data_IF_727787342252
#
_entry.id   IF_727787342252
#
_cell.length_a   1.000
_cell.length_b   1.000
_cell.length_c   1.000
_cell.angle_alpha   90.00
_cell.angle_beta   90.00
_cell.angle_gamma   90.00
#
_symmetry.space_group_name_H-M   'P 1'
#
loop_
_entity.id
_entity.type
_entity.pdbx_description
1 polymer ?
#
# COMPACT_ATOMS: atom_id res chain seq x y z
N UNK A 1 16.38 -6.52 -29.53
CA UNK A 1 15.82 -7.22 -30.29
C UNK A 1 14.88 -6.08 -31.01
N UNK A 2 14.88 -5.71 -32.17
CA UNK A 2 13.74 -4.88 -32.73
C UNK A 2 12.34 -5.65 -32.80
N UNK A 3 11.87 -6.52 -32.56
CA UNK A 3 10.98 -6.88 -32.73
C UNK A 3 9.96 -8.20 -31.50
N UNK A 4 8.43 -7.93 -31.30
CA UNK A 4 8.21 -8.63 -30.13
C UNK A 4 8.48 -10.21 -29.69
N UNK A 5 9.07 -10.88 -28.50
CA UNK A 5 9.37 -12.06 -28.50
C UNK A 5 8.76 -12.43 -26.72
N UNK A 6 8.34 -13.31 -26.69
CA UNK A 6 8.01 -14.38 -25.10
C UNK A 6 8.60 -13.67 -23.96
N UNK A 7 10.03 -14.08 -24.58
CA UNK A 7 11.31 -14.01 -23.70
C UNK A 7 11.75 -12.12 -23.54
N UNK A 8 12.05 -12.85 -22.26
CA UNK A 8 11.84 -10.89 -21.01
C UNK A 8 13.57 -10.64 -22.14
N UNK A 9 13.24 -9.31 -21.98
CA UNK A 9 14.87 -8.39 -22.53
C UNK A 9 15.55 -8.52 -21.37
N UNK A 10 16.87 -8.99 -21.90
CA UNK A 10 17.99 -8.28 -20.40
C UNK A 10 17.80 -7.21 -20.22
N UNK A 11 18.36 -6.93 -18.82
CA UNK A 11 18.85 -5.63 -17.96
C UNK A 11 19.63 -4.80 -19.33
N UNK A 12 20.69 -5.01 -19.40
CA UNK A 12 21.49 -4.32 -20.56
C UNK A 12 21.04 -3.82 -22.32
N UNK A 13 19.82 -4.64 -22.39
CA UNK A 13 18.54 -3.92 -23.32
C UNK A 13 17.51 -3.31 -23.28
N UNK A 14 17.02 -3.17 -22.02
CA UNK A 14 16.06 -2.57 -21.11
C UNK A 14 16.76 -1.18 -20.87
N UNK A 15 18.25 -1.02 -20.06
CA UNK A 15 18.96 0.16 -20.22
C UNK A 15 19.21 0.88 -21.29
N UNK A 16 19.56 0.25 -22.38
CA UNK A 16 20.00 0.68 -23.95
C UNK A 16 18.54 1.18 -24.03
N UNK A 17 17.43 0.71 -24.23
CA UNK A 17 15.85 1.88 -24.30
C UNK A 17 15.67 3.05 -23.47
N UNK A 18 16.19 2.54 -22.67
CA UNK A 18 15.98 3.63 -21.68
C UNK A 18 16.79 5.00 -21.81
N UNK A 19 18.00 4.60 -22.19
CA UNK A 19 19.42 5.90 -22.47
C UNK A 19 18.99 5.87 -24.11
N UNK A 20 18.36 5.47 -24.83
CA UNK A 20 18.03 5.88 -26.05
C UNK A 20 17.13 6.99 -26.18
N UNK A 21 15.72 6.81 -25.22
CA UNK A 21 14.57 7.39 -25.06
C UNK A 21 15.02 8.68 -24.27
N UNK A 22 15.52 8.47 -23.40
CA UNK A 22 16.10 10.11 -22.65
C UNK A 22 17.21 10.89 -23.60
N UNK A 23 17.91 10.22 -24.74
CA UNK A 23 18.19 11.08 -25.89
C UNK A 23 17.50 11.39 -26.72
N UNK A 24 16.59 11.12 -27.13
CA UNK A 24 16.09 11.22 -28.06
C UNK A 24 14.74 12.71 -27.39
N UNK A 25 13.98 12.45 -25.99
CA UNK A 25 13.39 13.13 -25.49
C UNK A 25 14.31 14.68 -25.30
N UNK A 26 15.42 14.83 -25.04
CA UNK A 26 16.81 16.00 -24.95
C UNK A 26 16.68 16.69 -26.20
N UNK A 27 16.37 15.98 -27.98
CA UNK A 27 16.39 16.92 -28.90
C UNK A 27 14.82 17.66 -28.99
N UNK A 28 13.67 17.15 -28.28
CA UNK A 28 12.66 18.05 -28.27
C UNK A 28 11.96 18.04 -29.55
N UNK A 29 12.24 16.76 -30.51
CA UNK A 29 11.37 16.46 -31.75
C UNK A 29 10.04 15.47 -31.55
N UNK A 30 8.84 15.94 -31.01
CA UNK A 30 7.64 15.46 -31.15
C UNK A 30 7.59 14.24 -31.94
N UNK A 31 8.08 14.29 -33.34
CA UNK A 31 7.47 13.06 -34.33
C UNK A 31 8.74 12.23 -33.94
N UNK A 32 9.48 12.38 -34.06
CA UNK A 32 10.89 11.33 -33.61
C UNK A 32 10.56 10.65 -32.73
N UNK A 33 10.36 11.08 -31.16
CA UNK A 33 9.87 10.30 -29.90
C UNK A 33 8.84 9.87 -30.11
N UNK A 34 7.32 10.10 -30.55
CA UNK A 34 6.92 9.27 -30.91
C UNK A 34 6.83 8.47 -31.00
N UNK A 35 7.46 8.58 -32.47
CA UNK A 35 8.07 7.48 -33.32
C UNK A 35 8.76 5.82 -32.84
N UNK A 36 9.76 6.65 -31.60
CA UNK A 36 10.79 6.22 -31.21
C UNK A 36 9.94 5.80 -29.69
N UNK A 37 8.89 5.59 -29.35
CA UNK A 37 7.69 5.31 -27.97
C UNK A 37 7.48 4.33 -29.01
N UNK A 38 6.60 4.05 -30.25
CA UNK A 38 5.37 3.33 -30.87
C UNK A 38 6.82 1.93 -31.18
N UNK A 39 7.74 2.06 -30.95
CA UNK A 39 9.08 1.17 -31.48
C UNK A 39 9.19 0.49 -30.12
N UNK A 40 9.42 1.22 -29.06
CA UNK A 40 9.50 0.59 -27.71
C UNK A 40 8.55 -0.34 -27.51
N UNK A 41 7.35 0.62 -27.47
CA UNK A 41 6.28 -0.33 -26.73
C UNK A 41 6.23 -1.78 -27.54
N UNK A 42 6.28 -1.93 -29.04
CA UNK A 42 6.51 -3.21 -29.34
C UNK A 42 6.98 -4.44 -29.38
N UNK A 43 8.59 -3.68 -28.89
CA UNK A 43 9.96 -4.94 -27.89
C UNK A 43 9.51 -5.16 -26.93
N UNK A 44 8.72 -4.12 -26.02
CA UNK A 44 8.93 -4.67 -24.54
C UNK A 44 7.58 -3.96 -23.96
N UNK A 45 6.81 -4.84 -24.94
CA UNK A 45 5.51 -4.69 -24.74
C UNK A 45 4.88 -4.63 -22.92
N UNK A 46 5.31 -6.18 -22.61
CA UNK A 46 5.11 -6.73 -21.38
C UNK A 46 5.70 -5.63 -20.09
N UNK A 47 6.61 -4.48 -20.05
CA UNK A 47 7.30 -4.10 -19.44
C UNK A 47 6.31 -2.91 -19.14
N UNK A 48 5.39 -2.25 -18.10
CA UNK A 48 4.47 -1.02 -17.47
C UNK A 48 5.75 0.11 -17.55
N UNK A 49 6.75 -0.06 -17.26
CA UNK A 49 7.42 1.15 -17.21
C UNK A 49 7.41 2.03 -18.48
N UNK A 50 7.71 1.53 -19.49
CA UNK A 50 8.01 1.98 -21.16
C UNK A 50 6.70 2.33 -21.32
N UNK A 51 5.46 1.93 -20.93
CA UNK A 51 4.04 2.56 -20.75
C UNK A 51 3.88 3.27 -20.71
N UNK A 52 4.00 3.33 -19.42
CA UNK A 52 3.98 4.57 -18.29
C UNK A 52 4.72 5.78 -18.37
N UNK A 53 6.14 5.41 -18.91
CA UNK A 53 6.82 6.77 -19.28
C UNK A 53 6.37 7.20 -20.38
N UNK A 54 5.46 6.47 -21.65
CA UNK A 54 5.59 7.23 -22.77
C UNK A 54 4.26 7.76 -22.80
N UNK A 55 3.34 7.07 -21.52
CA UNK A 55 1.58 7.69 -21.20
C UNK A 55 2.02 8.99 -20.49
N UNK A 56 3.43 9.42 -19.46
CA UNK A 56 3.52 10.70 -19.34
C UNK A 56 3.95 11.75 -20.20
N UNK A 57 4.89 11.00 -21.37
CA UNK A 57 5.41 12.16 -21.83
C UNK A 57 4.44 12.39 -22.94
N UNK A 58 3.38 11.64 -23.84
CA UNK A 58 2.36 12.05 -24.09
C UNK A 58 1.79 12.96 -23.16
N UNK A 59 1.60 12.62 -22.79
CA UNK A 59 0.16 13.72 -21.02
C UNK A 59 1.09 15.12 -21.34
N UNK A 60 2.34 15.07 -21.29
CA UNK A 60 2.96 16.60 -21.43
C UNK A 60 2.88 17.33 -22.41
N UNK A 61 2.25 16.58 -23.26
CA UNK A 61 2.31 17.91 -24.88
C UNK A 61 0.37 18.32 -25.17
N UNK A 62 0.23 19.83 -25.15
CA UNK A 62 -0.82 20.15 -25.48
C UNK A 62 -1.80 19.38 -26.11
N UNK A 63 -2.78 18.68 -25.74
CA UNK A 63 -4.31 18.43 -26.16
C UNK A 63 -4.21 16.66 -26.35
N UNK A 64 -3.16 15.99 -26.20
CA UNK A 64 -3.00 14.82 -26.46
C UNK A 64 -3.96 13.84 -25.64
N UNK A 65 -4.65 14.31 -24.87
CA UNK A 65 -5.94 13.44 -23.58
C UNK A 65 -6.22 12.26 -24.55
N UNK A 66 -6.42 12.26 -25.44
CA UNK A 66 -6.85 11.24 -26.63
C UNK A 66 -5.82 9.85 -26.94
N UNK A 67 -4.50 10.25 -26.74
CA UNK A 67 -3.32 9.71 -27.90
C UNK A 67 -2.99 9.08 -25.93
N UNK A 68 -3.08 9.85 -25.31
CA UNK A 68 -2.70 9.28 -23.82
C UNK A 68 -3.45 8.13 -23.38
N UNK A 69 -5.40 8.43 -23.87
CA UNK A 69 -6.08 7.07 -23.55
C UNK A 69 -5.57 5.81 -24.40
N UNK A 70 -5.66 6.14 -25.69
CA UNK A 70 -5.31 4.99 -26.69
C UNK A 70 -4.06 4.10 -26.18
N UNK A 71 -2.76 5.10 -26.05
CA UNK A 71 -1.89 4.53 -24.60
C UNK A 71 -2.08 3.49 -23.40
N UNK A 72 -2.82 4.14 -22.65
CA UNK A 72 -3.33 3.12 -21.69
C UNK A 72 -4.07 2.30 -22.02
N UNK A 73 -5.15 2.26 -23.04
CA UNK A 73 -5.98 1.15 -23.47
C UNK A 73 -5.38 -0.48 -23.88
N UNK A 74 -4.59 -0.01 -25.00
CA UNK A 74 -3.16 -0.92 -25.06
C UNK A 74 -2.49 -1.12 -24.57
N UNK A 75 -2.10 -0.74 -23.46
CA UNK A 75 -1.29 -1.73 -22.52
C UNK A 75 -2.17 -2.34 -21.77
N UNK A 76 -3.33 -1.61 -21.23
CA UNK A 76 -4.23 -2.51 -20.26
C UNK A 76 -4.91 -3.33 -21.08
N UNK A 77 -5.18 -3.76 -21.92
CA UNK A 77 -6.02 -4.43 -22.55
C UNK A 77 -5.73 -5.04 -23.82
N UNK A 78 -4.34 -5.26 -23.97
CA UNK A 78 -3.94 -6.19 -25.21
C UNK A 78 -2.83 -6.69 -24.79
N UNK A 79 -2.10 -5.70 -23.95
CA UNK A 79 -0.30 -6.64 -23.71
C UNK A 79 -0.06 -6.75 -21.62
N UNK A 80 -0.54 -6.01 -21.12
CA UNK A 80 -0.24 -6.07 -19.82
C UNK A 80 -1.18 -7.39 -19.73
N UNK A 81 -0.85 -8.20 -18.43
CA UNK A 81 -1.47 -9.36 -17.91
C UNK A 81 -2.72 -9.08 -17.07
N UNK A 82 -3.65 -9.50 -16.95
CA UNK A 82 -4.64 -9.56 -15.91
C UNK A 82 -4.52 -9.13 -14.51
N UNK A 83 -3.21 -10.02 -13.92
CA UNK A 83 -2.99 -10.62 -12.92
C UNK A 83 -1.97 -9.46 -12.26
N UNK A 84 -2.02 -8.38 -13.32
CA UNK A 84 -0.98 -7.15 -13.07
C UNK A 84 -1.97 -5.94 -13.30
N UNK A 85 -2.06 -5.20 -12.23
CA UNK A 85 -3.29 -4.49 -11.91
C UNK A 85 -2.49 -2.69 -12.40
N UNK A 86 -1.05 -2.77 -12.49
CA UNK A 86 -0.78 -1.38 -11.78
C UNK A 86 -0.67 -0.38 -12.96
N UNK A 87 -0.17 -1.18 -14.26
CA UNK A 87 -0.81 0.02 -15.33
C UNK A 87 -2.22 0.54 -15.56
N UNK A 88 -2.93 -0.57 -14.84
CA UNK A 88 -4.51 -0.06 -14.91
C UNK A 88 -5.12 1.19 -14.07
N UNK A 89 -4.74 0.80 -12.39
CA UNK A 89 -4.65 1.70 -11.47
C UNK A 89 -3.99 3.23 -11.73
N UNK A 90 -3.10 2.91 -12.92
CA UNK A 90 -2.86 4.52 -13.44
C UNK A 90 -3.50 5.03 -14.41
N UNK A 91 -4.36 4.41 -15.31
CA UNK A 91 -5.06 4.57 -16.12
C UNK A 91 -6.63 5.04 -15.46
N UNK A 92 -7.18 4.63 -14.52
CA UNK A 92 -8.15 4.78 -13.81
C UNK A 92 -7.92 6.32 -13.32
N UNK A 93 -6.74 6.74 -12.48
CA UNK A 93 -6.28 8.04 -12.21
C UNK A 93 -6.53 9.06 -12.98
N UNK A 94 -5.65 8.71 -14.65
CA UNK A 94 -5.91 9.59 -15.67
C UNK A 94 -7.17 9.84 -16.15
N UNK A 95 -7.96 8.91 -15.91
CA UNK A 95 -9.37 9.26 -16.84
C UNK A 95 -10.50 9.83 -15.53
N UNK A 96 -10.08 9.40 -14.62
CA UNK A 96 -10.62 11.09 -13.12
C UNK A 96 -9.96 11.93 -13.70
N UNK A 97 -8.51 12.61 -14.02
CA UNK A 97 -8.31 13.77 -14.40
C UNK A 97 -9.01 14.73 -15.52
N UNK A 98 -9.26 13.50 -16.41
CA UNK A 98 -9.88 14.19 -17.45
C UNK A 98 -11.33 14.41 -17.09
N UNK A 99 -11.73 14.36 -16.17
CA UNK A 99 -13.27 14.30 -15.79
C UNK A 99 -13.84 13.38 -15.83
N UNK A 100 -13.69 12.07 -16.17
CA UNK A 100 -14.40 10.77 -16.25
C UNK A 100 -14.62 9.62 -15.46
N UNK A 101 -14.71 10.28 -14.02
CA UNK A 101 -15.12 9.55 -12.80
C UNK A 101 -15.73 8.29 -12.46
N UNK A 102 -16.60 8.11 -14.03
CA UNK A 102 -17.76 6.85 -13.82
C UNK A 102 -16.45 5.77 -14.50
N UNK A 103 -15.29 6.05 -15.70
CA UNK A 103 -14.87 5.44 -16.30
C UNK A 103 -13.59 4.90 -15.55
N UNK A 104 -13.50 6.12 -14.86
CA UNK A 104 -12.32 5.53 -13.68
C UNK A 104 -12.52 4.18 -12.37
N UNK A 105 -13.95 4.46 -11.87
CA UNK A 105 -14.55 3.79 -10.93
C UNK A 105 -14.72 2.28 -11.80
N UNK A 106 -15.09 2.53 -12.84
CA UNK A 106 -15.05 1.15 -13.66
C UNK A 106 -14.27 0.27 -13.44
N UNK A 107 -13.02 1.18 -14.09
CA UNK A 107 -11.53 0.33 -14.09
C UNK A 107 -11.00 -0.41 -12.88
N UNK A 108 -11.47 0.76 -12.09
CA UNK A 108 -11.22 -0.27 -10.30
C UNK A 108 -11.62 -1.49 -10.00
N UNK A 109 -13.39 -1.65 -10.39
CA UNK A 109 -14.21 -2.33 -9.99
C UNK A 109 -13.85 -3.59 -11.52
N UNK A 110 -13.29 -3.27 -12.85
CA UNK A 110 -13.32 -4.55 -13.41
C UNK A 110 -11.53 -5.23 -12.77
N UNK A 111 -10.86 -4.62 -12.03
CA UNK A 111 -9.83 -5.08 -11.72
C UNK A 111 -10.45 -6.03 -10.58
N UNK A 112 -11.09 -5.56 -9.73
CA UNK A 112 -12.04 -5.96 -8.29
C UNK A 112 -12.42 -7.36 -8.88
N UNK A 113 -13.29 -7.28 -9.92
CA UNK A 113 -13.66 -8.25 -10.37
C UNK A 113 -12.53 -9.93 -10.79
N UNK A 114 -11.40 -9.40 -11.17
CA UNK A 114 -10.14 -10.33 -11.34
C UNK A 114 -9.92 -10.93 -9.66
N UNK A 115 -9.07 -9.71 -9.05
CA UNK A 115 -8.93 -9.71 -7.65
C UNK A 115 -9.55 -9.29 -6.59
N UNK A 116 -10.77 -9.91 -6.01
CA UNK A 116 -11.51 -9.21 -5.32
C UNK A 116 -11.34 -8.38 -3.80
N UNK A 117 -9.88 -9.27 -3.32
CA UNK A 117 -8.92 -8.55 -2.21
C UNK A 117 -7.72 -7.35 -2.24
N UNK A 118 -8.09 -6.70 -3.70
CA UNK A 118 -7.01 -6.31 -3.81
C UNK A 118 -7.11 -4.46 -3.17
N UNK A 119 -6.46 -4.97 -2.10
CA UNK A 119 -6.30 -3.35 -1.26
C UNK A 119 -6.13 -2.03 -1.97
N UNK A 120 -5.28 -2.19 -3.11
CA UNK A 120 -4.50 -1.07 -3.87
C UNK A 120 -5.98 -0.22 -4.22
N UNK A 121 -6.40 -1.23 -5.32
CA UNK A 121 -7.73 -0.72 -6.25
C UNK A 121 -8.75 -0.48 -5.04
N UNK A 122 -9.38 -1.15 -3.87
CA UNK A 122 -10.34 -0.56 -3.42
C UNK A 122 -9.91 0.79 -2.54
N UNK A 123 -8.76 0.67 -2.05
CA UNK A 123 -8.13 2.05 -1.69
C UNK A 123 -8.44 3.36 -2.47
N UNK A 124 -7.87 3.25 -3.70
CA UNK A 124 -8.38 3.95 -4.77
C UNK A 124 -9.56 4.13 -5.26
N UNK A 125 -10.52 3.16 -5.50
CA UNK A 125 -11.94 3.87 -5.51
C UNK A 125 -12.56 4.53 -4.65
N UNK A 126 -11.91 4.03 -2.85
CA UNK A 126 -12.86 4.57 -2.05
C UNK A 126 -12.13 6.40 -1.61
N UNK A 127 -10.93 6.02 -2.20
CA UNK A 127 -10.50 7.76 -2.55
C UNK A 127 -11.16 8.18 -3.60
N UNK A 128 -11.44 8.04 -4.81
CA UNK A 128 -11.95 8.49 -5.88
C UNK A 128 -13.41 8.77 -5.20
N UNK A 129 -14.44 7.69 -4.73
CA UNK A 129 -15.55 8.35 -4.65
C UNK A 129 -15.82 9.50 -3.62
N UNK A 130 -14.74 9.73 -2.46
CA UNK A 130 -13.92 10.66 -1.38
C UNK A 130 -13.73 11.97 -2.30
N UNK A 131 -13.18 12.01 -3.86
CA UNK A 131 -12.93 13.45 -4.18
C UNK A 131 -13.94 13.75 -5.22
N UNK A 132 -14.90 13.08 -5.67
CA UNK A 132 -16.43 13.21 -6.42
C UNK A 132 -17.72 13.55 -5.27
N UNK A 133 -17.62 12.31 -3.95
CA UNK A 133 -19.02 12.66 -3.62
C UNK A 133 -18.79 12.94 -1.72
N UNK A 134 -17.74 12.84 -1.52
CA UNK A 134 -17.57 13.26 0.17
C UNK A 134 -17.02 11.86 0.76
N UNK A 135 -16.72 11.83 2.19
CA UNK A 135 -16.29 11.24 3.05
C UNK A 135 -17.39 9.63 3.30
N UNK A 136 -18.88 10.09 3.70
CA UNK A 136 -19.48 8.95 3.59
C UNK A 136 -19.41 7.84 2.48
N UNK A 137 -19.56 7.67 1.07
CA UNK A 137 -19.41 7.30 -0.35
C UNK A 137 -18.16 6.77 -0.31
N UNK A 138 -17.24 7.26 0.66
CA UNK A 138 -16.14 6.14 0.51
C UNK A 138 -15.84 5.38 1.94
N UNK A 139 -16.82 5.95 2.76
CA UNK A 139 -17.44 4.61 3.88
C UNK A 139 -17.69 3.47 3.33
N UNK A 140 -18.96 4.17 2.51
CA UNK A 140 -19.71 2.80 2.02
C UNK A 140 -19.39 1.92 1.54
N UNK A 141 -18.22 2.61 0.39
CA UNK A 141 -17.15 1.26 -0.28
C UNK A 141 -16.47 0.66 0.12
N UNK A 142 -15.72 0.89 1.44
CA UNK A 142 -15.12 -0.29 2.06
C UNK A 142 -16.53 -1.02 3.07
N UNK A 143 -17.32 -0.68 3.34
CA UNK A 143 -18.51 -1.58 4.25
C UNK A 143 -18.89 -2.76 2.84
N UNK A 144 -19.01 -2.18 1.63
CA UNK A 144 -19.35 -2.90 0.62
C UNK A 144 -17.91 -4.83 0.79
N UNK A 145 -16.92 -3.85 0.58
CA UNK A 145 -15.74 -4.91 0.45
C UNK A 145 -15.69 -5.66 1.47
N UNK A 146 -15.88 -4.86 2.98
CA UNK A 146 -15.76 -5.83 4.18
C UNK A 146 -17.06 -6.94 3.94
N UNK A 147 -18.14 -6.61 3.50
CA UNK A 147 -19.23 -7.62 3.51
C UNK A 147 -19.02 -8.42 2.40
N UNK A 148 -18.05 -8.22 1.91
CA UNK A 148 -17.96 -9.30 -0.15
C UNK A 148 -17.41 -10.71 1.14
N UNK A 149 -17.68 -11.93 0.48
CA UNK A 149 -17.88 -13.12 0.43
C UNK A 149 -16.27 -13.28 0.21
N UNK A 150 -16.10 -13.08 -0.71
CA UNK A 150 -14.57 -13.58 -2.08
C UNK A 150 -13.28 -12.20 -0.83
N UNK A 151 -13.36 -11.74 -0.46
CA UNK A 151 -12.39 -10.96 0.70
C UNK A 151 -12.09 -11.84 1.70
N UNK A 152 -10.28 -12.44 1.73
CA UNK A 152 -10.02 -12.96 2.57
C UNK A 152 -10.28 -12.35 4.02
N UNK A 153 -9.64 -13.35 4.65
CA UNK A 153 -10.01 -11.99 6.33
C UNK A 153 -8.78 -11.50 6.83
N UNK A 154 -7.97 -11.63 5.98
CA UNK A 154 -6.65 -10.36 6.16
C UNK A 154 -7.00 -9.35 4.86
N UNK A 155 -7.04 -9.43 4.39
CA UNK A 155 -7.70 -8.50 3.40
C UNK A 155 -8.63 -7.72 4.07
N UNK A 156 -9.71 -7.72 4.98
CA UNK A 156 -11.22 -7.43 5.67
C UNK A 156 -10.28 -6.67 6.62
N UNK A 157 -9.10 -7.47 7.22
CA UNK A 157 -8.38 -6.73 8.31
C UNK A 157 -7.47 -5.48 7.69
N UNK A 158 -7.19 -5.48 6.27
CA UNK A 158 -6.18 -4.27 5.86
C UNK A 158 -7.14 -3.18 5.44
N UNK A 159 -8.39 -3.26 5.18
CA UNK A 159 -9.30 -2.59 4.47
C UNK A 159 -10.08 -1.51 6.14
N UNK A 160 -10.19 -2.52 7.10
CA UNK A 160 -10.65 -1.60 8.36
C UNK A 160 -9.58 -0.70 8.56
N UNK A 161 -8.14 -0.85 8.98
CA UNK A 161 -7.37 -0.13 9.11
C UNK A 161 -7.22 0.88 7.98
N UNK A 162 -7.73 0.47 6.83
CA UNK A 162 -7.28 1.59 5.96
C UNK A 162 -8.77 2.83 6.20
N UNK A 163 -9.89 2.44 6.82
CA UNK A 163 -10.93 3.11 6.97
C UNK A 163 -10.75 3.84 7.90
N UNK A 164 -9.76 3.62 9.39
CA UNK A 164 -9.24 4.07 9.89
C UNK A 164 -8.76 4.92 9.82
N UNK A 165 -7.55 4.86 8.68
CA UNK A 165 -6.51 5.90 8.05
C UNK A 165 -7.50 6.84 7.53
N UNK A 166 -8.54 6.59 6.69
CA UNK A 166 -9.40 7.89 6.40
C UNK A 166 -10.21 8.88 7.10
N UNK A 167 -10.93 7.77 8.25
CA UNK A 167 -11.07 8.90 9.15
C UNK A 167 -10.14 9.45 9.96
N UNK A 168 -9.13 9.12 10.52
CA UNK A 168 -8.31 10.23 10.78
C UNK A 168 -7.44 11.38 10.09
N UNK A 169 -7.79 10.64 8.57
CA UNK A 169 -6.79 12.02 7.59
C UNK A 169 -7.61 13.00 7.16
N UNK A 170 -8.97 12.63 7.34
CA UNK A 170 -9.85 13.22 6.67
C UNK A 170 -10.54 14.46 7.69
N UNK A 171 -10.80 13.99 8.71
CA UNK A 171 -11.64 14.22 9.81
C UNK A 171 -10.87 15.11 11.00
N UNK A 172 -9.44 14.36 10.85
CA UNK A 172 -8.56 14.48 11.66
C UNK A 172 -8.91 13.91 13.26
N UNK A 173 -9.58 13.22 13.42
CA UNK A 173 -10.31 12.35 14.27
C UNK A 173 -9.69 10.88 14.45
N UNK A 174 -8.66 11.25 15.06
CA UNK A 174 -7.59 9.91 15.51
C UNK A 174 -8.41 9.07 16.45
N UNK A 175 -9.42 9.84 17.63
CA UNK A 175 -10.18 8.93 18.34
C UNK A 175 -10.98 7.50 17.47
N UNK A 176 -11.75 8.03 16.71
CA UNK A 176 -12.79 7.78 15.51
C UNK A 176 -12.21 6.31 15.02
N UNK A 177 -11.40 6.90 14.69
CA UNK A 177 -10.47 5.74 13.97
C UNK A 177 -9.67 4.84 14.93
N UNK A 178 -9.20 4.60 16.14
CA UNK A 178 -9.40 3.80 17.32
C UNK A 178 -10.50 3.13 18.20
N UNK A 179 -12.23 4.15 17.48
CA UNK A 179 -12.89 3.15 18.03
C UNK A 179 -13.02 1.81 17.23
N UNK A 180 -13.03 2.25 15.93
CA UNK A 180 -13.49 1.47 14.87
C UNK A 180 -12.42 0.21 15.22
N UNK A 181 -10.97 0.85 15.38
CA UNK A 181 -9.31 -0.82 15.21
C UNK A 181 -10.07 -1.44 16.54
N UNK A 182 -10.38 -0.89 17.73
CA UNK A 182 -10.90 -1.49 19.02
C UNK A 182 -12.07 -2.61 18.79
N UNK A 183 -12.90 -2.06 18.12
CA UNK A 183 -13.92 -2.91 18.23
C UNK A 183 -13.86 -3.93 17.45
N UNK A 184 -12.96 -3.98 16.45
CA UNK A 184 -12.54 -5.07 15.29
C UNK A 184 -11.49 -5.72 16.06
N UNK A 185 -10.85 -5.55 16.73
CA UNK A 185 -9.61 -6.66 17.25
C UNK A 185 -9.79 -8.12 17.64
N UNK A 186 -11.02 -7.65 18.08
CA UNK A 186 -11.47 -9.40 18.22
C UNK A 186 -11.96 -10.30 17.28
N UNK A 187 -12.18 -9.94 16.42
CA UNK A 187 -12.34 -10.43 14.72
C UNK A 187 -11.02 -10.72 14.09
N UNK A 188 -10.49 -10.03 14.10
CA UNK A 188 -9.24 -10.13 12.98
C UNK A 188 -7.78 -10.68 13.32
N UNK A 189 -8.04 -11.55 14.84
CA UNK A 189 -6.56 -11.62 15.93
C UNK A 189 -5.70 -12.94 14.98
N UNK A 190 -6.25 -12.75 13.76
CA UNK A 190 -5.29 -13.79 12.99
C UNK A 190 -5.00 -13.46 11.78
N UNK A 191 -4.87 -11.91 11.70
CA UNK A 191 -5.12 -11.20 10.36
C UNK A 191 -3.73 -10.34 10.40
N UNK A 192 -2.32 -10.73 10.13
CA UNK A 192 -1.21 -9.89 9.82
C UNK A 192 -1.25 -8.26 9.87
N UNK A 193 -1.72 -8.04 8.51
CA UNK A 193 -2.70 -6.91 8.01
C UNK A 193 -2.78 -5.74 8.79
N UNK A 194 -4.12 -6.31 9.29
CA UNK A 194 -4.49 -5.71 10.56
C UNK A 194 -3.72 -5.14 11.70
N UNK A 195 -3.21 -5.98 12.13
CA UNK A 195 -2.02 -5.66 13.74
C UNK A 195 -1.27 -4.88 12.89
N UNK A 196 -0.31 -5.32 11.71
CA UNK A 196 0.82 -4.09 11.32
C UNK A 196 0.29 -2.22 10.57
N UNK A 197 -1.07 -2.51 10.12
CA UNK A 197 -1.60 -1.07 9.85
C UNK A 197 -2.10 -0.63 11.34
N UNK A 198 -2.70 -1.67 12.39
CA UNK A 198 -3.11 -0.75 13.71
C UNK A 198 -1.96 -0.17 14.54
N UNK A 199 -0.98 -0.97 14.06
CA UNK A 199 0.66 -0.64 14.83
C UNK A 199 1.20 0.55 14.43
N UNK A 200 1.01 1.23 12.49
CA UNK A 200 1.63 1.85 12.21
C UNK A 200 0.60 3.31 12.16
N UNK A 201 -0.16 2.57 12.39
CA UNK A 201 -1.58 3.84 12.80
C UNK A 201 -1.66 4.50 13.77
N UNK A 202 -1.09 4.00 14.79
CA UNK A 202 -0.60 4.56 16.02
C UNK A 202 0.86 5.33 16.59
N UNK A 203 2.13 4.46 15.72
CA UNK A 203 3.23 5.10 15.55
C UNK A 203 2.66 6.77 14.75
N UNK A 204 2.33 6.75 13.87
CA UNK A 204 2.41 7.99 13.04
C UNK A 204 1.58 8.85 13.55
N UNK A 205 0.49 8.58 14.75
CA UNK A 205 -0.23 10.05 15.38
C UNK A 205 1.07 10.67 15.59
N UNK A 206 0.94 12.41 15.62
CA UNK A 206 1.31 13.57 15.92
C UNK A 206 1.51 13.69 17.01
N UNK A 207 2.77 13.60 17.59
CA UNK A 207 3.17 13.75 18.76
C UNK A 207 3.91 15.44 19.34
N UNK A 208 2.93 15.55 20.20
CA UNK A 208 3.48 16.91 21.21
C UNK A 208 4.02 16.20 22.39
N UNK A 209 4.80 17.55 23.07
CA UNK A 209 5.23 17.07 24.08
C UNK A 209 4.52 16.58 25.37
N UNK A 210 3.14 16.90 25.64
CA UNK A 210 2.34 16.49 26.62
C UNK A 210 1.59 15.13 25.75
N UNK A 211 1.29 14.37 24.71
CA UNK A 211 1.02 13.68 24.17
C UNK A 211 1.80 12.37 24.19
N UNK A 212 2.79 12.67 23.80
CA UNK A 212 4.16 11.46 23.70
C UNK A 212 4.19 10.24 24.99
N UNK A 213 3.84 10.68 26.08
CA UNK A 213 3.81 9.94 27.22
C UNK A 213 2.50 8.45 26.90
N UNK A 214 1.63 9.79 26.40
CA UNK A 214 0.47 8.44 26.55
C UNK A 214 0.26 8.34 24.95
N UNK A 215 0.80 8.26 24.16
CA UNK A 215 0.93 7.38 22.82
C UNK A 215 1.83 6.25 23.34
N UNK A 216 3.27 6.80 23.68
CA UNK A 216 4.13 4.80 24.20
C UNK A 216 3.71 4.55 24.90
N UNK A 217 2.77 4.90 26.19
CA UNK A 217 1.83 3.47 26.83
C UNK A 217 0.84 2.77 25.58
N UNK A 218 0.30 3.67 25.02
CA UNK A 218 -1.13 2.74 23.62
C UNK A 218 -0.15 1.86 22.85
N UNK A 219 0.80 2.82 22.24
CA UNK A 219 1.59 1.35 21.51
C UNK A 219 2.62 0.24 22.11
N UNK A 220 2.53 0.23 23.46
CA UNK A 220 3.60 -0.34 24.35
C UNK A 220 2.04 -1.61 24.62
N UNK A 221 1.17 -0.66 24.97
CA UNK A 221 0.00 -1.75 25.31
C UNK A 221 -0.61 -2.77 23.76
N UNK A 222 -0.45 -2.31 22.96
CA UNK A 222 -0.34 -2.53 21.18
C UNK A 222 0.30 -3.43 21.55
N UNK A 223 1.20 -3.70 21.37
CA UNK A 223 2.65 -4.24 21.49
C UNK A 223 2.66 -5.25 22.23
N UNK A 224 2.22 -5.53 23.75
CA UNK A 224 1.74 -6.66 24.48
C UNK A 224 0.55 -7.44 24.24
N UNK A 225 -0.68 -7.01 23.71
CA UNK A 225 -1.74 -7.71 23.07
C UNK A 225 -1.21 -8.34 21.47
N UNK A 226 -0.54 -7.78 20.73
CA UNK A 226 0.32 -8.57 19.86
C UNK A 226 0.75 -9.50 19.79
N UNK A 227 1.44 -9.67 20.57
CA UNK A 227 2.50 -10.74 21.37
C UNK A 227 1.96 -11.62 22.51
N UNK A 228 0.67 -11.59 23.04
CA UNK A 228 0.10 -12.07 23.99
C UNK A 228 -1.25 -12.87 23.96
N UNK A 229 -1.78 -12.02 22.80
CA UNK A 229 -3.41 -12.50 22.62
C UNK A 229 -3.97 -12.82 20.96
N UNK A 230 -3.08 -12.18 19.98
CA UNK A 230 -3.31 -12.32 18.60
C UNK A 230 -2.53 -14.31 17.93
N UNK A 231 -3.18 -14.76 17.30
CA UNK A 231 -2.92 -16.41 17.12
C UNK A 231 -1.89 -16.16 15.60
N UNK A 232 -1.36 -14.91 15.26
CA UNK A 232 -0.04 -15.04 14.67
C UNK A 232 1.10 -15.73 14.81
N UNK A 233 1.56 -15.82 13.74
CA UNK A 233 2.85 -16.97 13.83
C UNK A 233 4.02 -16.22 14.46
N UNK A 234 4.90 -16.71 14.77
CA UNK A 234 6.36 -16.47 15.89
C UNK A 234 6.50 -15.37 15.02
N UNK A 235 7.03 -15.75 13.40
CA UNK A 235 7.58 -15.01 12.71
C UNK A 235 7.36 -13.05 12.29
N UNK A 236 6.00 -13.18 12.04
CA UNK A 236 5.07 -12.18 11.99
C UNK A 236 5.28 -11.62 12.93
N UNK A 237 4.93 -12.10 14.28
CA UNK A 237 5.19 -11.65 15.78
C UNK A 237 6.17 -10.69 16.05
N UNK A 238 7.67 -11.73 15.33
CA UNK A 238 9.26 -10.50 15.00
C UNK A 238 9.42 -9.40 14.50
N UNK A 239 8.55 -9.69 13.07
CA UNK A 239 8.25 -8.10 12.43
C UNK A 239 8.00 -7.16 13.20
N UNK A 240 6.55 -7.59 13.28
CA UNK A 240 5.92 -6.17 14.54
C UNK A 240 6.89 -5.79 15.21
N UNK A 241 7.21 -6.91 16.29
CA UNK A 241 7.97 -6.66 17.48
C UNK A 241 9.73 -5.55 16.79
N UNK A 242 10.17 -5.87 15.58
CA UNK A 242 11.21 -4.74 15.09
C UNK A 242 10.90 -3.90 14.71
N UNK A 243 9.22 -3.93 14.46
CA UNK A 243 8.84 -2.24 13.84
C UNK A 243 8.30 -1.65 14.95
N UNK A 244 8.15 -2.09 16.27
CA UNK A 244 8.19 -1.03 17.39
C UNK A 244 9.77 -0.80 18.04
N UNK A 245 10.55 -1.67 17.43
CA UNK A 245 12.14 -1.71 18.21
C UNK A 245 12.56 0.02 17.56
N UNK A 246 11.99 -0.39 16.43
CA UNK A 246 12.56 1.27 15.70
C UNK A 246 11.67 2.11 15.98
N UNK A 247 10.31 2.03 16.55
CA UNK A 247 9.69 2.97 17.28
C UNK A 247 10.56 3.44 18.60
N UNK A 248 11.08 2.22 19.28
CA UNK A 248 11.51 2.89 20.62
C UNK A 248 12.88 3.39 20.35
N UNK A 249 13.73 3.85 19.35
CA UNK A 249 15.06 4.42 18.91
C UNK A 249 14.81 5.53 18.85
N UNK A 250 13.84 6.14 18.21
CA UNK A 250 13.48 7.36 17.59
C UNK A 250 12.92 8.37 19.11
N UNK A 251 12.66 7.67 19.88
CA UNK A 251 11.80 8.65 20.89
C UNK A 251 12.97 9.05 22.05
N UNK A 252 12.53 10.13 22.58
CA UNK A 252 13.79 10.38 23.23
C UNK A 252 13.61 10.61 24.98
N UNK A 253 12.73 9.30 25.36
CA UNK A 253 12.94 9.09 26.43
C UNK A 253 13.96 7.70 26.90
N UNK A 254 14.74 8.31 28.10
CA UNK A 254 15.82 7.41 28.75
C UNK A 254 15.20 5.68 29.29
N UNK A 255 14.18 5.67 29.23
CA UNK A 255 13.43 4.09 29.67
C UNK A 255 13.30 3.80 28.38
N UNK A 256 13.41 4.51 26.72
CA UNK A 256 13.07 3.73 25.76
C UNK A 256 14.36 2.94 25.59
N UNK A 257 15.74 2.80 25.59
CA UNK A 257 16.96 1.94 25.40
C UNK A 257 16.66 0.95 26.24
N UNK A 258 16.21 0.70 27.86
CA UNK A 258 15.74 -0.29 28.58
C UNK A 258 15.10 -0.90 27.99
N UNK A 259 13.75 -0.45 27.42
CA UNK A 259 12.49 -1.16 27.12
C UNK A 259 12.85 -2.01 25.99
N UNK A 260 13.62 -1.27 24.86
CA UNK A 260 14.30 -1.99 23.82
C UNK A 260 15.44 -3.26 24.12
N UNK A 261 15.71 -3.43 24.78
CA UNK A 261 16.85 -3.98 25.63
C UNK A 261 16.56 -5.17 25.95
N UNK A 262 15.51 -4.85 26.61
CA UNK A 262 14.43 -6.21 27.06
C UNK A 262 13.60 -6.91 26.16
N UNK A 263 13.17 -6.22 25.53
CA UNK A 263 12.41 -6.86 24.29
C UNK A 263 13.72 -7.31 22.65
N UNK A 264 14.87 -7.29 22.68
CA UNK A 264 15.68 -7.72 21.70
C UNK A 264 16.35 -9.03 22.19
N UNK A 265 16.15 -8.97 23.71
CA UNK A 265 16.04 -10.22 24.07
C UNK A 265 15.37 -11.38 24.49
N UNK A 266 13.98 -10.92 24.21
CA UNK A 266 12.89 -11.52 23.79
C UNK A 266 12.53 -12.52 22.71
N UNK A 267 12.86 -10.94 21.65
CA UNK A 267 13.01 -12.03 20.05
C UNK A 267 13.83 -11.85 19.74
N UNK A 268 15.53 -11.46 19.63
CA UNK A 268 16.48 -12.47 19.00
C UNK A 268 17.20 -12.99 19.71
N UNK A 269 17.13 -13.06 21.21
CA UNK A 269 17.73 -13.68 22.00
C UNK A 269 18.19 -15.34 22.09
N UNK A 270 18.89 -15.77 22.43
CA UNK A 270 19.25 -17.11 22.16
C UNK A 270 17.90 -18.30 22.68
N UNK A 271 16.95 -19.19 21.93
CA UNK A 271 16.81 -19.60 22.73
C UNK A 271 16.22 -20.10 23.78
N UNK A 272 17.21 -20.57 25.35
CA UNK A 272 17.20 -20.38 26.15
C UNK A 272 16.95 -19.28 26.84
N UNK A 273 17.55 -18.06 26.64
CA UNK A 273 17.11 -16.92 27.19
C UNK A 273 15.57 -16.23 26.98
N UNK A 274 15.10 -16.89 25.50
CA UNK A 274 13.90 -16.55 25.01
C UNK A 274 12.65 -16.80 26.16
N UNK A 275 13.06 -18.63 26.29
CA UNK A 275 12.30 -19.61 27.11
C UNK A 275 11.89 -18.88 28.70
N UNK A 276 13.18 -18.37 29.33
CA UNK A 276 13.35 -18.27 30.50
C UNK A 276 12.49 -16.40 31.22
N UNK A 277 12.40 -15.94 29.91
CA UNK A 277 11.67 -14.51 29.38
C UNK A 277 10.31 -14.70 29.58
N UNK A 278 9.57 -15.83 29.18
CA UNK A 278 8.30 -16.40 28.43
C UNK A 278 8.29 -16.68 30.28
N UNK A 279 8.71 -17.34 31.19
CA UNK A 279 7.91 -17.75 32.23
C UNK A 279 7.88 -16.73 33.42
N UNK A 280 9.05 -15.93 33.09
CA UNK A 280 9.05 -14.42 34.31
C UNK A 280 8.18 -13.75 34.05
N UNK A 281 7.22 -13.49 32.37
CA UNK A 281 6.15 -12.39 31.89
C UNK A 281 4.91 -13.08 32.67
N UNK A 282 4.82 -14.55 32.35
CA UNK A 282 3.62 -14.78 33.23
C UNK A 282 3.51 -15.08 34.58
N UNK A 283 4.57 -15.03 35.34
CA UNK A 283 4.67 -14.78 36.44
C UNK A 283 4.21 -13.45 37.41
N UNK A 284 4.68 -12.76 36.82
CA UNK A 284 3.77 -10.89 37.21
C UNK A 284 2.91 -10.89 36.98
N UNK A 285 2.09 -11.51 36.19
CA UNK A 285 0.67 -11.22 36.22
C UNK A 285 -0.62 -12.26 36.76
N UNK A 286 -0.15 -12.66 37.74
CA UNK A 286 -0.54 -13.39 38.47
C UNK A 286 -0.72 -12.65 40.06
#
# INVERSE_FOLDING_TARGET
RPYFHVTELDEAQLENWSKYLDFEETEADYTRIAFLYERCVVTCAHYDEFWQRYARWMYNQDGKEEEVRNIFQRASCIYTPIARPAIRLHWALFEEACNRPSVAAAIYEAILVTSPGNLEAITRLANLQRRQVGYDAAVQVYDQYLADAECSADDKGALVVEMARLAWKSKRDAVQGRDILSRQQQLFLDSPSFWAGYLSFEIDQPTTLDTAAEQAERVKALHSTIRNKTRLSADIIKDLSQRYMGYLTEKQSKLAAREYLELDMLVNGPALVVTAGKFAAKGSAA
#
